data_IF_154592614262
#
_entry.id   IF_154592614262
#
_cell.length_a   1.000
_cell.length_b   1.000
_cell.length_c   1.000
_cell.angle_alpha   90.00
_cell.angle_beta   90.00
_cell.angle_gamma   90.00
#
_symmetry.space_group_name_H-M   'P 1'
#
loop_
_entity.id
_entity.type
_entity.pdbx_description
1 polymer ?
#
# COMPACT_ATOMS: atom_id res chain seq x y z
N UNK A 1 -5.14 -7.46 23.11
CA UNK A 1 -5.61 -6.48 21.99
C UNK A 1 -5.17 -6.45 20.33
N UNK A 2 -5.84 -7.03 19.53
CA UNK A 2 -6.19 -7.33 18.58
C UNK A 2 -5.95 -5.81 17.55
N UNK A 3 -5.94 -5.37 18.19
CA UNK A 3 -5.48 -3.50 17.44
C UNK A 3 -4.79 -3.16 16.27
N UNK A 4 -3.50 -3.86 16.50
CA UNK A 4 -2.51 -3.58 15.61
C UNK A 4 -3.11 -4.54 13.77
N UNK A 5 -3.79 -5.51 14.29
CA UNK A 5 -4.10 -6.83 12.94
C UNK A 5 -4.82 -5.92 11.97
N UNK A 6 -5.81 -5.72 12.68
CA UNK A 6 -6.82 -4.79 11.41
C UNK A 6 -5.81 -3.66 10.83
N UNK A 7 -5.11 -2.54 11.61
CA UNK A 7 -4.42 -1.76 10.92
C UNK A 7 -3.84 -2.49 9.94
N UNK A 8 -3.03 -3.29 10.16
CA UNK A 8 -1.91 -3.60 9.23
C UNK A 8 -2.17 -4.53 7.91
N UNK A 9 -3.63 -4.88 8.21
CA UNK A 9 -4.36 -5.80 7.02
C UNK A 9 -4.92 -4.72 6.15
N UNK A 10 -5.14 -3.51 6.60
CA UNK A 10 -5.76 -2.22 5.95
C UNK A 10 -5.16 -1.52 5.59
N UNK A 11 -3.45 -1.58 5.91
CA UNK A 11 -2.24 -1.28 5.43
C UNK A 11 -1.85 -1.51 4.08
N UNK A 12 -2.17 -2.69 4.30
CA UNK A 12 -1.36 -3.52 2.95
C UNK A 12 -2.69 -3.80 1.62
N UNK A 13 -3.97 -3.75 2.19
CA UNK A 13 -4.92 -3.47 1.18
C UNK A 13 -4.69 -1.90 0.24
N UNK A 14 -4.32 -0.90 0.82
CA UNK A 14 -4.26 0.05 0.86
C UNK A 14 -3.14 0.50 -0.47
N UNK A 15 -1.52 -0.56 0.04
CA UNK A 15 -0.73 -0.76 -0.66
C UNK A 15 -0.71 -1.24 -2.02
N UNK A 16 -1.63 -2.56 -2.12
CA UNK A 16 -1.76 -3.12 -3.23
C UNK A 16 -2.81 -2.14 -4.20
N UNK A 17 -4.10 -1.59 -3.37
CA UNK A 17 -4.07 -0.74 -4.94
C UNK A 17 -3.53 0.81 -5.20
N UNK A 18 -2.32 0.84 -4.39
CA UNK A 18 -1.40 1.76 -5.05
C UNK A 18 -0.07 1.27 -6.22
N UNK A 19 -0.07 -0.19 -5.56
CA UNK A 19 0.35 -0.70 -6.92
C UNK A 19 0.02 -1.51 -7.90
N UNK A 20 -1.09 -0.97 -7.90
CA UNK A 20 -2.05 -1.61 -9.48
C UNK A 20 -2.14 -0.15 -10.20
N UNK A 21 -1.70 0.94 -9.25
CA UNK A 21 -2.24 1.78 -10.04
C UNK A 21 -0.61 2.36 -10.63
N UNK A 22 0.31 2.54 -9.53
CA UNK A 22 1.67 2.37 -10.20
C UNK A 22 1.99 1.43 -11.62
N UNK A 23 1.62 0.08 -11.17
CA UNK A 23 2.09 -1.11 -13.00
C UNK A 23 1.11 -0.48 -13.64
N UNK A 24 0.06 0.28 -13.82
CA UNK A 24 -0.46 0.69 -14.79
C UNK A 24 -0.13 1.76 -15.34
N UNK A 25 1.09 2.41 -14.81
CA UNK A 25 1.61 3.37 -15.75
C UNK A 25 3.09 3.05 -16.22
N UNK A 26 3.49 1.97 -16.37
CA UNK A 26 4.71 1.01 -16.39
C UNK A 26 4.38 0.74 -17.92
N UNK A 27 5.56 0.79 -18.59
CA UNK A 27 5.42 0.39 -19.73
C UNK A 27 5.17 -1.54 -20.19
N UNK A 28 6.17 -1.72 -19.45
CA UNK A 28 6.67 -3.10 -19.04
C UNK A 28 6.95 -3.62 -18.38
N UNK A 29 5.96 -3.84 -16.87
CA UNK A 29 5.89 -4.20 -15.79
C UNK A 29 6.12 -5.89 -15.77
N UNK A 30 6.96 -6.35 -15.00
CA UNK A 30 7.41 -7.46 -14.60
C UNK A 30 6.96 -8.23 -13.78
N UNK A 31 7.14 -10.02 -13.25
CA UNK A 31 6.33 -10.47 -12.61
C UNK A 31 6.78 -10.30 -11.22
N UNK A 32 8.12 -9.86 -10.68
CA UNK A 32 8.14 -8.95 -9.70
C UNK A 32 7.63 -7.97 -9.33
N UNK A 33 7.75 -7.15 -10.23
CA UNK A 33 6.71 -5.84 -9.86
C UNK A 33 5.30 -6.64 -9.15
N UNK A 34 4.50 -7.17 -10.24
CA UNK A 34 3.38 -7.39 -9.66
C UNK A 34 3.12 -8.41 -8.28
N UNK A 35 4.14 -9.05 -7.78
CA UNK A 35 4.08 -9.66 -6.38
C UNK A 35 5.18 -8.78 -5.36
N UNK A 36 5.68 -7.23 -5.60
CA UNK A 36 6.26 -6.40 -4.68
C UNK A 36 5.70 -5.41 -4.33
N UNK A 37 5.52 -5.38 -3.15
CA UNK A 37 4.99 -3.80 -2.39
C UNK A 37 6.21 -3.33 -2.24
N UNK A 38 6.36 -1.89 -3.02
CA UNK A 38 7.74 -1.14 -2.09
C UNK A 38 7.23 -0.05 -1.60
N UNK A 39 8.07 0.78 -1.30
CA UNK A 39 8.11 2.07 -0.41
C UNK A 39 6.83 3.19 -0.89
N UNK A 40 6.68 3.05 -2.14
CA UNK A 40 6.08 4.29 -3.05
C UNK A 40 4.43 4.21 -2.96
N UNK A 41 4.48 2.59 -2.59
CA UNK A 41 2.37 2.10 -2.35
C UNK A 41 2.22 2.67 -0.85
N UNK A 42 3.08 2.89 -0.11
CA UNK A 42 2.40 2.78 1.72
C UNK A 42 1.49 4.06 1.04
N UNK A 43 0.36 4.56 1.83
CA UNK A 43 0.27 5.23 2.03
C UNK A 43 0.40 6.31 2.98
N UNK A 44 0.34 8.16 2.04
CA UNK A 44 1.04 8.90 3.06
C UNK A 44 0.33 8.99 4.39
N UNK A 45 0.86 9.35 5.33
CA UNK A 45 0.46 8.96 6.48
C UNK A 45 -0.52 11.09 6.42
N UNK A 46 -1.48 10.78 6.25
CA UNK A 46 -2.33 11.91 6.78
C UNK A 46 -2.68 12.04 8.48
N UNK A 47 -1.54 13.22 8.37
CA UNK A 47 -1.58 13.98 9.68
C UNK A 47 -2.97 14.13 10.50
N UNK A 48 -3.72 14.20 9.61
CA UNK A 48 -4.90 14.36 10.20
C UNK A 48 -5.80 13.46 10.59
N UNK A 49 -5.68 12.45 10.59
CA UNK A 49 -6.13 11.04 11.20
C UNK A 49 -5.24 10.28 12.33
N UNK A 50 -4.59 10.88 12.90
CA UNK A 50 -4.05 10.65 14.15
C UNK A 50 -5.18 11.00 15.16
N UNK A 51 -5.34 9.67 16.02
CA UNK A 51 -5.87 9.93 17.12
C UNK A 51 -5.47 10.36 18.27
N UNK A 52 -6.09 11.34 18.72
CA UNK A 52 -5.65 12.17 19.92
C UNK A 52 -5.57 11.25 21.02
#
# INVERSE_FOLDING_TARGET
SFGNARLARQTVERMATRQARRLATMDTPTMNDLQTLILDDLPRLNLADTPG
#
